data_IF_610491261963
#
_entry.id   IF_610491261963
#
_cell.length_a   1.000
_cell.length_b   1.000
_cell.length_c   1.000
_cell.angle_alpha   90.00
_cell.angle_beta   90.00
_cell.angle_gamma   90.00
#
_symmetry.space_group_name_H-M   'P 1'
#
loop_
_entity.id
_entity.type
_entity.pdbx_description
1 polymer ?
#
# COMPACT_ATOMS: atom_id res chain seq x y z
N UNK A 1 21.89 -25.22 -43.53
CA UNK A 1 21.85 -24.82 -42.06
C UNK A 1 20.57 -24.87 -41.70
N UNK A 2 20.08 -25.37 -40.62
CA UNK A 2 18.21 -25.10 -40.55
C UNK A 2 18.67 -24.39 -39.15
N UNK A 3 17.95 -23.58 -39.09
CA UNK A 3 17.65 -22.42 -37.98
C UNK A 3 16.01 -22.80 -36.93
N UNK A 4 15.91 -23.58 -36.04
CA UNK A 4 14.91 -23.46 -35.38
C UNK A 4 14.27 -22.53 -34.23
N UNK A 5 13.54 -22.18 -34.85
CA UNK A 5 12.90 -21.13 -33.93
C UNK A 5 12.28 -21.78 -32.66
N UNK A 6 13.05 -21.42 -31.70
CA UNK A 6 12.18 -22.06 -30.31
C UNK A 6 11.26 -20.67 -30.13
N UNK A 7 9.97 -21.10 -29.95
CA UNK A 7 8.55 -20.35 -29.46
C UNK A 7 9.00 -20.69 -27.91
N UNK A 8 9.03 -19.38 -26.94
CA UNK A 8 8.69 -19.71 -25.73
C UNK A 8 7.19 -19.15 -25.58
N UNK A 9 6.76 -20.35 -24.55
CA UNK A 9 5.83 -20.68 -24.09
C UNK A 9 5.64 -19.49 -23.28
N UNK A 10 5.20 -18.74 -22.99
CA UNK A 10 4.78 -18.07 -21.72
C UNK A 10 3.41 -18.43 -21.71
N UNK A 11 4.23 -19.31 -19.92
CA UNK A 11 2.75 -20.10 -18.94
C UNK A 11 2.07 -18.60 -18.16
N UNK A 12 0.95 -18.68 -18.68
CA UNK A 12 0.24 -17.61 -17.86
C UNK A 12 0.15 -18.07 -16.65
N UNK A 13 0.80 -17.69 -15.39
CA UNK A 13 0.32 -17.45 -14.31
C UNK A 13 -0.80 -17.73 -14.09
N UNK A 14 -1.49 -18.75 -13.33
CA UNK A 14 -2.95 -18.60 -12.67
C UNK A 14 -3.14 -17.60 -12.00
N UNK A 15 -4.04 -16.49 -12.47
CA UNK A 15 -4.82 -15.76 -11.62
C UNK A 15 -5.09 -15.79 -10.22
N UNK A 16 -4.25 -15.60 -9.25
CA UNK A 16 -4.28 -16.19 -8.15
C UNK A 16 -5.37 -15.77 -7.21
N UNK A 17 -6.59 -16.57 -6.94
CA UNK A 17 -8.09 -16.06 -6.00
C UNK A 17 -8.54 -15.11 -5.48
N UNK A 18 -8.73 -14.38 -5.66
CA UNK A 18 -9.13 -12.78 -5.10
C UNK A 18 -9.41 -13.00 -3.60
N UNK A 19 -8.84 -11.95 -2.84
CA UNK A 19 -9.20 -12.07 -1.30
C UNK A 19 -10.74 -11.68 -1.29
N UNK A 20 -11.59 -12.81 -0.40
CA UNK A 20 -12.93 -12.47 -0.30
C UNK A 20 -13.34 -12.14 0.59
N UNK A 21 -13.58 -10.69 0.66
CA UNK A 21 -14.21 -9.71 1.90
C UNK A 21 -15.57 -10.22 1.84
N UNK A 22 -16.29 -9.91 3.31
CA UNK A 22 -17.67 -10.65 3.87
C UNK A 22 -18.63 -9.55 3.34
N UNK A 23 -19.40 -10.01 2.21
CA UNK A 23 -20.35 -9.36 1.78
C UNK A 23 -21.43 -8.28 2.64
N UNK A 24 -21.87 -7.41 2.62
CA UNK A 24 -22.60 -6.14 3.69
C UNK A 24 -21.99 -5.19 3.36
N UNK A 25 -22.83 -4.43 4.51
CA UNK A 25 -21.86 -3.33 4.70
C UNK A 25 -21.78 -3.68 6.25
N UNK A 26 -20.45 -2.94 6.52
CA UNK A 26 -19.35 -3.66 7.32
C UNK A 26 -18.90 -2.51 8.55
N UNK A 27 -18.68 -2.30 9.96
CA UNK A 27 -17.87 -1.15 10.62
C UNK A 27 -16.78 -1.75 11.05
N UNK A 28 -15.97 -0.51 11.01
CA UNK A 28 -14.40 -0.63 11.90
C UNK A 28 -14.39 0.66 12.87
N UNK A 29 -13.24 0.27 13.58
CA UNK A 29 -12.45 1.36 14.45
C UNK A 29 -11.29 1.60 14.55
N UNK A 30 -10.88 2.90 14.26
CA UNK A 30 -9.41 3.06 14.68
C UNK A 30 -8.85 3.04 16.15
N UNK A 31 -7.63 2.55 16.44
CA UNK A 31 -7.53 1.96 17.54
C UNK A 31 -5.61 1.66 18.08
N UNK A 32 -4.66 1.61 18.54
CA UNK A 32 -3.84 1.19 18.75
C UNK A 32 -3.81 -0.67 18.73
N UNK A 33 -2.56 -1.31 18.72
CA UNK A 33 -2.64 -2.39 19.28
C UNK A 33 -2.99 -3.23 20.25
N UNK A 34 -2.73 -2.13 21.48
CA UNK A 34 -3.06 -2.92 22.95
C UNK A 34 -4.91 -1.93 23.20
N UNK A 35 -5.29 -1.14 22.68
CA UNK A 35 -6.37 -0.55 22.50
C UNK A 35 -7.57 -1.45 21.99
N UNK A 36 -7.64 -2.35 22.54
CA UNK A 36 -9.35 -3.34 22.45
C UNK A 36 -10.22 -3.25 23.34
N UNK A 37 -10.18 -2.91 24.81
CA UNK A 37 -11.51 -3.10 25.79
C UNK A 37 -12.43 -2.20 25.20
N UNK A 38 -12.43 -1.26 24.83
CA UNK A 38 -13.72 -0.71 24.49
C UNK A 38 -14.66 -1.15 23.11
N UNK A 39 -13.68 -0.99 21.97
CA UNK A 39 -13.84 -2.18 20.76
C UNK A 39 -14.60 -3.43 21.38
N UNK A 40 -14.15 -4.02 21.79
CA UNK A 40 -14.84 -5.41 22.69
C UNK A 40 -16.04 -5.28 23.42
N UNK A 41 -16.14 -4.41 24.10
CA UNK A 41 -17.32 -4.08 25.27
C UNK A 41 -18.11 -3.17 24.42
N UNK A 42 -17.97 -2.72 23.49
CA UNK A 42 -18.85 -1.87 23.43
C UNK A 42 -20.45 -2.39 22.60
N UNK A 43 -20.44 -3.95 22.05
CA UNK A 43 -21.68 -4.76 21.81
C UNK A 43 -22.08 -4.05 20.26
N UNK A 44 -20.89 -3.38 19.75
CA UNK A 44 -21.20 -3.12 18.65
C UNK A 44 -20.66 -4.40 17.25
N UNK A 45 -21.00 -4.32 16.82
CA UNK A 45 -20.79 -6.09 15.99
C UNK A 45 -19.55 -5.01 14.34
N UNK A 46 -18.46 -4.77 15.23
CA UNK A 46 -17.21 -4.72 14.53
C UNK A 46 -16.97 -5.58 13.63
N UNK A 47 -16.29 -5.52 12.57
CA UNK A 47 -15.97 -6.10 11.17
C UNK A 47 -14.46 -6.19 11.05
N UNK A 48 -14.29 -4.75 11.13
CA UNK A 48 -12.76 -3.90 10.86
C UNK A 48 -12.09 -3.17 11.79
N UNK A 49 -10.72 -3.37 12.14
CA UNK A 49 -9.71 -2.66 12.80
C UNK A 49 -9.02 -1.79 11.95
N UNK A 50 -9.17 -0.55 12.24
CA UNK A 50 -7.78 0.14 11.42
C UNK A 50 -6.58 0.90 12.03
N UNK A 51 -5.53 0.77 11.06
CA UNK A 51 -4.15 2.17 11.61
C UNK A 51 -3.45 2.30 11.02
N UNK A 52 -3.39 3.20 11.04
CA UNK A 52 -1.86 3.96 10.35
C UNK A 52 -0.70 3.26 10.56
N UNK A 53 0.09 3.13 9.21
CA UNK A 53 1.74 2.88 9.01
C UNK A 53 2.10 4.02 8.15
N UNK A 54 2.95 4.42 9.28
CA UNK A 54 3.04 5.88 8.84
C UNK A 54 4.57 6.02 9.04
N UNK A 55 5.14 7.68 9.44
CA UNK A 55 6.57 7.66 9.64
C UNK A 55 8.04 7.98 8.34
N UNK A 56 7.38 7.27 7.45
CA UNK A 56 7.72 7.75 6.23
C UNK A 56 9.32 6.68 6.02
N UNK A 57 9.59 6.28 4.82
CA UNK A 57 10.46 5.34 4.28
C UNK A 57 11.69 6.06 4.66
N UNK A 58 12.63 5.41 4.63
CA UNK A 58 13.95 6.22 5.06
C UNK A 58 14.81 7.44 5.97
N UNK A 59 13.90 6.78 6.90
CA UNK A 59 13.95 7.91 8.03
C UNK A 59 14.46 7.59 9.33
N UNK A 60 14.42 6.21 9.78
CA UNK A 60 14.90 6.05 10.17
C UNK A 60 13.38 5.51 11.93
N UNK A 61 12.29 6.30 11.64
CA UNK A 61 11.27 6.41 12.27
C UNK A 61 10.36 5.74 11.59
N UNK A 62 10.09 5.58 10.12
CA UNK A 62 9.26 4.83 9.95
C UNK A 62 8.35 3.50 10.77
N UNK A 63 7.20 2.94 10.29
CA UNK A 63 6.29 2.33 11.05
C UNK A 63 7.11 0.75 11.28
N UNK A 64 8.18 0.89 10.19
CA UNK A 64 8.86 -0.60 10.12
C UNK A 64 10.14 -0.88 11.32
N UNK A 65 9.64 0.30 12.26
CA UNK A 65 11.24 0.58 13.34
C UNK A 65 10.13 0.87 14.85
N UNK A 66 9.09 0.85 14.50
CA UNK A 66 8.18 1.13 15.87
C UNK A 66 8.25 -0.20 17.01
N UNK A 67 8.31 -1.23 16.46
CA UNK A 67 8.52 -2.74 17.48
C UNK A 67 9.49 -3.28 16.41
N UNK A 68 10.60 -4.08 17.65
CA UNK A 68 11.55 -5.08 17.18
C UNK A 68 11.03 -6.76 16.86
N UNK A 69 11.29 -7.46 16.24
CA UNK A 69 12.04 -7.29 14.91
C UNK A 69 11.47 -6.17 14.13
N UNK A 70 12.01 -5.66 12.84
CA UNK A 70 11.11 -4.86 11.54
C UNK A 70 9.89 -5.59 10.99
N UNK A 71 8.67 -4.38 11.22
CA UNK A 71 7.38 -5.04 11.16
C UNK A 71 6.74 -5.66 11.51
N UNK A 72 7.12 -6.04 13.24
CA UNK A 72 6.60 -6.21 14.55
C UNK A 72 5.25 -5.69 15.22
N UNK A 73 5.17 -4.56 14.74
CA UNK A 73 3.86 -3.41 14.94
C UNK A 73 3.11 -4.06 14.23
N UNK A 74 3.02 -4.04 13.25
CA UNK A 74 1.89 -4.82 11.77
C UNK A 74 1.72 -6.32 12.20
N UNK A 75 2.42 -7.09 12.41
CA UNK A 75 2.41 -8.37 13.26
C UNK A 75 1.17 -8.32 14.61
N UNK A 76 1.97 -7.77 15.19
CA UNK A 76 0.89 -7.68 16.76
C UNK A 76 -0.54 -6.83 16.54
N UNK A 77 -0.46 -5.49 15.68
CA UNK A 77 -1.70 -5.22 15.09
C UNK A 77 -2.60 -6.49 14.48
N UNK A 78 -2.52 -7.01 13.17
CA UNK A 78 -2.72 -8.33 12.51
C UNK A 78 -3.21 -9.51 13.63
N UNK A 79 -2.36 -9.85 14.63
CA UNK A 79 -2.73 -11.09 15.64
C UNK A 79 -3.98 -10.59 16.43
N UNK A 80 -3.94 -9.20 16.94
CA UNK A 80 -4.55 -8.97 18.23
C UNK A 80 -6.19 -8.57 17.57
N UNK A 81 -5.96 -8.52 16.08
CA UNK A 81 -7.28 -8.21 15.47
C UNK A 81 -8.17 -9.77 15.17
N UNK A 82 -7.27 -10.29 14.70
CA UNK A 82 -7.48 -11.51 14.13
C UNK A 82 -8.40 -12.71 15.71
N UNK A 83 -7.57 -12.60 16.55
CA UNK A 83 -7.66 -13.26 17.80
C UNK A 83 -9.33 -12.65 18.19
N UNK A 84 -9.50 -11.28 18.06
CA UNK A 84 -11.37 -10.97 18.16
C UNK A 84 -11.96 -11.37 16.71
N UNK A 85 -11.89 -11.77 16.05
CA UNK A 85 -12.29 -12.06 14.83
C UNK A 85 -12.62 -10.77 13.99
N UNK A 86 -11.57 -9.85 13.91
CA UNK A 86 -11.59 -8.47 12.93
C UNK A 86 -10.63 -8.73 11.46
N UNK A 87 -11.05 -7.92 10.74
CA UNK A 87 -10.19 -8.09 9.96
C UNK A 87 -9.17 -6.32 9.93
N UNK A 88 -7.97 -6.89 9.94
CA UNK A 88 -7.12 -5.70 10.00
C UNK A 88 -7.26 -5.12 8.77
N UNK A 89 -6.84 -3.50 8.86
CA UNK A 89 -6.73 -2.75 7.37
C UNK A 89 -5.86 -2.07 8.00
N UNK A 90 -4.79 -1.64 7.27
CA UNK A 90 -3.36 -0.27 7.41
C UNK A 90 -4.03 0.39 6.04
N UNK A 91 -3.61 2.00 6.87
CA UNK A 91 -3.78 2.86 5.91
C UNK A 91 -2.05 3.13 6.09
N UNK A 92 -1.83 2.37 5.01
CA UNK A 92 -0.43 2.60 4.26
C UNK A 92 -0.02 4.26 3.91
N UNK A 93 0.78 5.17 4.68
CA UNK A 93 1.04 6.73 4.36
C UNK A 93 2.54 7.08 4.96
N UNK A 94 3.02 7.01 3.69
CA UNK A 94 4.54 6.94 3.85
C UNK A 94 4.66 8.06 3.42
N UNK A 95 5.00 8.27 1.76
CA UNK A 95 5.16 9.28 0.89
C UNK A 95 5.26 10.55 1.32
N UNK A 96 4.54 11.34 2.27
CA UNK A 96 4.77 12.73 2.68
C UNK A 96 5.76 12.23 3.67
N UNK A 97 5.83 11.53 4.63
CA UNK A 97 7.02 11.79 5.66
C UNK A 97 8.02 11.26 5.32
N UNK A 98 8.01 10.84 4.45
CA UNK A 98 9.92 10.08 3.57
C UNK A 98 10.72 11.37 3.25
N UNK A 99 12.43 11.21 3.47
CA UNK A 99 13.03 12.13 2.79
C UNK A 99 13.12 12.21 1.93
N UNK A 100 13.18 13.01 0.99
CA UNK A 100 13.69 14.27 1.11
C UNK A 100 12.22 15.15 1.81
N UNK A 101 11.30 15.26 1.16
CA UNK A 101 10.06 15.74 1.67
C UNK A 101 10.01 17.42 1.00
N UNK A 102 10.19 17.42 0.21
CA UNK A 102 10.23 18.79 -0.72
C UNK A 102 9.07 19.31 -1.45
N UNK A 103 8.36 20.70 -0.70
CA UNK A 103 7.63 21.18 -1.20
C UNK A 103 6.60 21.87 -0.38
N UNK A 104 6.17 22.66 -0.99
CA UNK A 104 5.35 24.06 -0.16
C UNK A 104 3.85 23.45 0.93
N UNK A 105 3.09 22.30 0.62
CA UNK A 105 2.32 21.24 0.57
C UNK A 105 2.56 19.92 0.55
N UNK A 106 1.82 19.29 1.09
CA UNK A 106 1.82 17.86 0.74
C UNK A 106 1.70 17.41 -0.55
N UNK A 107 0.52 18.11 -1.37
CA UNK A 107 0.58 17.38 -2.81
C UNK A 107 2.11 17.64 -3.38
N UNK A 108 2.79 18.84 -2.83
CA UNK A 108 4.11 18.84 -3.80
C UNK A 108 5.12 17.73 -2.84
N UNK A 109 4.74 17.87 -1.66
CA UNK A 109 6.16 16.86 -1.06
C UNK A 109 5.71 15.08 -1.19
N UNK A 110 4.42 15.17 -1.66
CA UNK A 110 4.12 13.52 -2.04
C UNK A 110 4.84 13.30 -3.40
N UNK A 111 4.40 13.87 -4.21
CA UNK A 111 5.08 14.20 -5.83
C UNK A 111 6.30 14.51 -5.95
N UNK A 112 7.43 15.15 -5.05
CA UNK A 112 8.50 15.29 -4.90
C UNK A 112 9.09 13.87 -4.93
N UNK A 113 8.65 13.21 -3.57
CA UNK A 113 8.87 11.80 -3.05
C UNK A 113 8.90 10.47 -4.28
N UNK A 114 7.63 10.83 -4.60
CA UNK A 114 7.01 9.71 -6.18
C UNK A 114 7.92 9.66 -6.71
N UNK A 115 8.56 11.13 -6.76
CA UNK A 115 9.75 11.36 -7.83
C UNK A 115 11.28 10.97 -7.89
N UNK A 116 11.57 10.82 -6.57
CA UNK A 116 12.67 10.48 -5.95
C UNK A 116 13.69 9.01 -6.17
N UNK A 117 14.21 8.82 -6.86
CA UNK A 117 15.01 7.27 -6.75
C UNK A 117 14.78 6.77 -5.49
N UNK A 118 15.77 7.30 -4.65
CA UNK A 118 16.27 6.53 -3.10
C UNK A 118 15.35 6.21 -2.28
N UNK A 119 14.27 7.28 -2.32
CA UNK A 119 12.57 6.95 -1.73
C UNK A 119 12.51 6.13 -1.75
N UNK A 120 11.71 6.24 -3.57
CA UNK A 120 10.54 4.78 -4.14
C UNK A 120 11.74 3.80 -3.89
N UNK A 121 12.89 3.31 -3.90
CA UNK A 121 13.68 2.36 -3.73
C UNK A 121 13.16 1.88 -2.26
N UNK A 122 13.27 2.83 -1.30
CA UNK A 122 13.29 2.23 0.30
C UNK A 122 11.40 2.02 0.19
N UNK A 123 10.63 2.97 -0.29
CA UNK A 123 9.31 2.25 -0.43
C UNK A 123 9.20 1.27 -1.02
N UNK A 124 9.57 0.35 -2.25
CA UNK A 124 8.81 -0.45 -2.52
C UNK A 124 9.64 -1.94 -1.75
N UNK A 125 10.75 -1.87 -0.89
CA UNK A 125 11.43 -1.99 0.00
C UNK A 125 10.48 -2.23 1.33
N UNK A 126 10.28 -1.15 1.99
CA UNK A 126 9.13 -1.44 3.07
C UNK A 126 7.87 -1.84 2.70
N UNK A 127 7.34 -1.45 1.73
CA UNK A 127 6.25 -2.08 1.08
C UNK A 127 6.11 -3.96 1.05
N UNK A 128 7.31 -4.45 0.74
CA UNK A 128 7.52 -5.57 0.61
C UNK A 128 7.47 -5.81 2.16
N UNK A 129 8.11 -5.63 3.07
CA UNK A 129 8.09 -6.06 4.33
C UNK A 129 6.89 -6.52 4.80
N UNK A 130 5.60 -5.34 4.61
CA UNK A 130 4.91 -5.02 4.70
C UNK A 130 3.91 -6.59 4.30
N UNK A 131 4.06 -6.60 3.33
CA UNK A 131 3.47 -8.01 2.07
C UNK A 131 4.25 -9.07 2.43
N UNK A 132 5.21 -9.30 2.86
CA UNK A 132 5.84 -10.40 3.49
C UNK A 132 5.08 -10.62 5.25
N UNK A 133 5.20 -9.60 5.64
CA UNK A 133 4.34 -9.66 7.16
C UNK A 133 3.33 -10.23 7.21
N UNK A 134 2.48 -9.81 6.21
CA UNK A 134 0.86 -10.24 5.89
C UNK A 134 0.77 -11.48 5.15
N UNK A 135 1.44 -11.91 4.93
CA UNK A 135 1.79 -13.53 3.95
C UNK A 135 2.09 -14.18 5.45
N UNK A 136 3.12 -14.28 6.14
CA UNK A 136 3.68 -15.04 7.33
C UNK A 136 2.32 -14.84 8.07
N UNK A 137 1.36 -13.80 8.41
CA UNK A 137 0.16 -13.92 9.06
C UNK A 137 -0.68 -14.49 8.41
N UNK A 138 -1.00 -14.74 7.04
CA UNK A 138 -1.61 -16.06 6.71
C UNK A 138 -3.35 -15.51 6.66
N UNK A 139 -3.59 -14.70 7.36
CA UNK A 139 -5.40 -14.12 7.40
C UNK A 139 -5.39 -13.29 6.52
N UNK A 140 -6.54 -12.35 6.23
CA UNK A 140 -7.05 -11.35 5.73
C UNK A 140 -6.74 -10.39 6.48
N UNK A 141 -5.96 -9.47 5.39
CA UNK A 141 -5.38 -7.68 5.34
C UNK A 141 -6.18 -7.03 4.52
N UNK A 142 -6.42 -5.81 4.58
CA UNK A 142 -6.65 -5.14 4.02
C UNK A 142 -5.60 -3.94 4.18
N UNK A 143 -4.87 -3.03 3.07
CA UNK A 143 -4.12 -2.17 3.16
C UNK A 143 -4.96 -1.20 1.90
N UNK A 144 -5.18 0.33 2.50
CA UNK A 144 -5.51 1.08 1.99
C UNK A 144 -3.96 1.87 2.08
N UNK A 145 -3.88 2.24 0.28
CA UNK A 145 -2.72 2.87 -0.44
C UNK A 145 -2.33 4.35 -0.38
N UNK A 146 -2.23 5.27 0.54
CA UNK A 146 -1.37 6.58 0.41
C UNK A 146 -2.45 7.09 0.13
N UNK A 147 -3.58 7.21 1.01
CA UNK A 147 -5.40 7.75 1.11
C UNK A 147 -5.46 9.44 0.43
N UNK A 148 -4.51 9.87 0.50
CA UNK A 148 -4.51 11.57 -0.69
C UNK A 148 -4.04 11.77 -1.70
N UNK A 149 -3.08 11.01 -1.66
CA UNK A 149 -1.60 10.99 -2.81
C UNK A 149 -2.70 11.35 -3.81
N UNK A 150 -3.50 9.86 -4.09
CA UNK A 150 -4.30 9.72 -5.56
C UNK A 150 -5.17 10.51 -5.49
N UNK A 151 -5.74 11.46 -4.50
CA UNK A 151 -6.52 12.57 -5.07
C UNK A 151 -5.49 13.69 -5.54
N UNK A 152 -4.28 14.18 -5.08
CA UNK A 152 -3.15 14.86 -5.47
C UNK A 152 -3.14 14.37 -6.63
N UNK A 153 -2.58 13.14 -7.25
CA UNK A 153 -2.54 13.30 -8.69
C UNK A 153 -3.41 13.16 -9.69
N UNK A 154 -4.71 12.93 -8.89
CA UNK A 154 -5.67 13.30 -9.81
C UNK A 154 -5.79 14.78 -10.38
N UNK A 155 -5.68 15.81 -9.34
CA UNK A 155 -5.72 17.08 -9.85
C UNK A 155 -4.19 17.77 -10.22
N UNK A 156 -3.26 17.06 -10.11
CA UNK A 156 -2.07 17.10 -10.77
C UNK A 156 -2.38 16.70 -12.58
N UNK A 157 -3.28 15.59 -12.76
CA UNK A 157 -3.78 15.17 -13.84
C UNK A 157 -3.87 16.16 -14.84
N UNK A 158 -5.02 16.98 -13.80
CA UNK A 158 -5.98 17.80 -14.63
C UNK A 158 -6.45 17.16 -15.76
N UNK A 159 -7.65 16.42 -15.64
CA UNK A 159 -8.50 15.12 -16.49
C UNK A 159 -7.61 14.80 -17.45
N UNK A 160 -6.23 14.81 -17.03
CA UNK A 160 -5.26 13.85 -17.78
C UNK A 160 -4.95 12.55 -17.65
N UNK A 161 -4.51 11.34 -17.87
CA UNK A 161 -4.11 10.03 -17.89
C UNK A 161 -2.76 9.83 -16.57
N UNK A 162 -3.17 9.44 -15.49
CA UNK A 162 -2.46 8.54 -14.79
C UNK A 162 -1.10 8.75 -15.18
N UNK A 163 -1.38 7.82 -16.63
CA UNK A 163 0.32 7.48 -17.53
C UNK A 163 1.13 8.61 -17.43
N UNK A 164 0.49 10.06 -17.63
CA UNK A 164 1.55 11.21 -18.20
C UNK A 164 2.12 11.60 -16.88
N UNK A 165 1.83 11.43 -15.76
CA UNK A 165 2.49 11.34 -14.41
C UNK A 165 3.44 11.00 -14.02
N UNK A 166 4.28 11.59 -13.86
CA UNK A 166 5.97 10.90 -13.50
C UNK A 166 6.11 10.19 -11.84
N UNK A 167 6.54 8.75 -12.12
CA UNK A 167 7.04 8.00 -10.77
C UNK A 167 7.75 7.41 -10.90
N UNK A 168 8.96 7.37 -9.85
CA UNK A 168 10.20 6.65 -10.15
C UNK A 168 9.52 5.36 -9.53
N UNK A 169 9.63 4.56 -10.52
CA UNK A 169 9.28 3.02 -10.89
C UNK A 169 10.14 2.08 -11.12
N UNK A 170 10.84 1.75 -12.73
CA UNK A 170 11.83 1.12 -12.82
C UNK A 170 13.19 1.73 -12.38
N UNK A 171 12.70 3.49 -12.65
CA UNK A 171 14.26 4.07 -12.47
C UNK A 171 14.47 4.34 -10.48
N UNK A 172 13.35 3.81 -9.45
CA UNK A 172 13.66 3.44 -8.27
C UNK A 172 14.86 2.48 -7.98
N UNK A 173 15.00 1.61 -9.16
CA UNK A 173 16.44 0.53 -8.82
C UNK A 173 15.95 -0.38 -8.24
N UNK A 174 15.13 -0.43 -7.68
CA UNK A 174 14.16 -1.75 -7.07
C UNK A 174 14.34 -2.74 -7.58
N UNK A 175 14.86 -4.03 -8.21
CA UNK A 175 14.68 -4.62 -8.63
C UNK A 175 13.58 -5.58 -8.81
N UNK A 176 12.60 -5.52 -8.05
CA UNK A 176 10.91 -5.83 -8.43
C UNK A 176 10.34 -5.32 -9.29
N UNK A 177 10.67 -4.19 -9.64
CA UNK A 177 9.67 -3.69 -10.30
C UNK A 177 10.15 -2.92 -11.40
N UNK A 178 11.61 -3.58 -12.25
CA UNK A 178 12.46 -2.80 -12.45
C UNK A 178 11.80 -2.89 -14.25
N UNK A 179 10.95 -3.68 -14.36
CA UNK A 179 10.08 -4.02 -15.77
C UNK A 179 8.62 -2.59 -15.99
N UNK A 180 8.38 -1.74 -14.76
CA UNK A 180 6.99 -1.54 -14.81
C UNK A 180 7.33 0.16 -14.80
N UNK A 181 6.48 0.90 -15.59
CA UNK A 181 6.74 2.37 -16.51
C UNK A 181 6.89 3.67 -15.57
N UNK A 182 8.00 4.32 -15.78
CA UNK A 182 8.33 5.59 -14.51
C UNK A 182 7.03 6.52 -14.61
N UNK A 183 5.42 6.15 -14.31
CA UNK A 183 4.31 6.82 -14.19
C UNK A 183 3.49 6.80 -12.86
N UNK A 184 2.60 7.50 -12.43
CA UNK A 184 1.66 6.87 -11.88
C UNK A 184 0.75 5.64 -12.06
N UNK A 185 0.79 5.54 -13.02
CA UNK A 185 -0.36 4.41 -13.16
C UNK A 185 0.77 3.01 -13.42
N UNK A 186 2.14 3.35 -13.28
CA UNK A 186 3.39 2.34 -13.52
C UNK A 186 3.26 2.26 -11.52
N UNK A 187 2.88 3.37 -10.88
CA UNK A 187 3.17 2.75 -9.70
C UNK A 187 2.11 2.39 -8.99
N UNK A 188 0.93 2.30 -8.98
CA UNK A 188 -0.08 1.18 -9.25
C UNK A 188 0.19 0.42 -9.39
N UNK A 189 0.73 -0.30 -10.68
CA UNK A 189 0.80 -1.54 -11.45
C UNK A 189 1.98 -2.17 -10.38
N UNK A 190 2.75 -1.36 -10.08
CA UNK A 190 3.72 -1.79 -9.12
C UNK A 190 3.40 -2.38 -7.71
N UNK A 191 2.58 -1.86 -6.99
CA UNK A 191 1.95 -2.23 -6.00
C UNK A 191 1.32 -3.92 -5.99
N UNK A 192 0.88 -3.86 -6.99
CA UNK A 192 -0.31 -4.62 -7.71
C UNK A 192 0.74 -5.99 -7.89
N UNK A 193 1.88 -5.92 -8.13
CA UNK A 193 2.54 -7.04 -8.60
C UNK A 193 3.37 -6.62 -7.34
N UNK A 194 4.05 -6.46 -6.66
CA UNK A 194 4.61 -6.79 -5.09
C UNK A 194 3.80 -7.35 -4.35
N UNK A 195 2.32 -7.03 -4.06
CA UNK A 195 1.31 -7.79 -3.36
C UNK A 195 0.68 -8.78 -4.03
N UNK A 196 0.79 -9.31 -5.13
CA UNK A 196 0.71 -10.58 -6.02
C UNK A 196 1.71 -11.44 -6.02
N UNK A 197 2.79 -10.94 -5.69
CA UNK A 197 4.38 -11.73 -5.53
C UNK A 197 4.08 -12.37 -4.00
N UNK A 198 4.16 -11.23 -2.93
CA UNK A 198 4.19 -11.59 -1.46
C UNK A 198 3.68 -12.16 -0.88
N UNK A 199 2.26 -11.50 -0.99
CA UNK A 199 1.32 -11.06 -0.01
C UNK A 199 -0.25 -11.33 -0.86
N UNK A 200 -0.81 -12.50 -1.61
CA UNK A 200 -2.34 -12.17 -2.39
C UNK A 200 -3.06 -12.68 -1.38
N UNK A 201 -2.87 -12.66 -0.21
CA UNK A 201 -3.70 -13.16 1.00
C UNK A 201 -4.48 -11.22 1.08
N UNK A 202 -3.84 -10.47 0.89
CA UNK A 202 -4.27 -9.01 1.17
C UNK A 202 -4.83 -8.04 0.04
N UNK A 203 -5.97 -7.59 0.57
CA UNK A 203 -6.74 -6.44 -0.17
C UNK A 203 -6.19 -5.46 -0.66
N UNK A 204 -6.02 -4.39 -1.43
CA UNK A 204 -5.47 -3.09 -1.85
C UNK A 204 -6.64 -2.14 -2.25
N UNK A 205 -6.43 -1.31 -1.24
CA UNK A 205 -7.84 -0.29 -1.40
C UNK A 205 -6.89 1.19 -1.92
N UNK A 206 -7.70 1.46 -3.08
CA UNK A 206 -7.74 3.54 -3.14
C UNK A 206 -8.31 4.23 -2.93
N UNK A 207 -7.79 5.37 -2.18
CA UNK A 207 -9.63 6.07 -1.62
C UNK A 207 -9.24 7.03 -3.27
N UNK A 208 -10.81 6.96 -3.60
CA UNK A 208 -11.05 8.06 -3.53
C UNK A 208 -11.77 9.12 -3.42
N UNK A 209 -10.94 10.18 -3.18
CA UNK A 209 -11.28 11.45 -2.26
C UNK A 209 -12.08 12.48 -3.13
N UNK A 210 -13.16 12.30 -2.59
CA UNK A 210 -14.42 13.50 -2.80
C UNK A 210 -13.70 15.10 -3.24
N UNK A 211 -12.38 15.71 -2.48
CA UNK A 211 -12.10 16.62 -2.53
C UNK A 211 -11.56 16.93 -3.89
N UNK A 212 -10.84 15.57 -4.36
CA UNK A 212 -9.45 15.73 -5.24
C UNK A 212 -10.37 16.10 -6.60
N UNK A 213 -11.79 16.52 -6.51
CA UNK A 213 -12.62 16.63 -7.70
C UNK A 213 -12.38 18.77 -7.76
N UNK A 214 -11.57 19.13 -6.56
CA UNK A 214 -12.20 20.06 -6.57
C UNK A 214 -14.14 21.01 -6.78
N UNK A 215 -14.66 20.23 -6.91
CA UNK A 215 -15.97 20.36 -6.42
C UNK A 215 -16.70 19.98 -5.39
N UNK A 216 -17.71 20.72 -5.26
CA UNK A 216 -18.45 20.15 -4.19
C UNK A 216 -19.79 19.22 -5.02
N UNK A 217 -19.78 18.21 -4.13
CA UNK A 217 -20.86 16.74 -4.82
C UNK A 217 -21.70 17.00 -3.84
#
# INVERSE_FOLDING_TARGET
MLSALLAAVVTASPARAAVTLPAGLHFGLGNNPGDLGWMTASGVPWRYRYCYLAGGVNTSSGWETWNLPPGQYAAYYMSNSAAQGYIPVFSYYELLQSNPSVGANESDRDFSNLNNAATMNAYYANFVLLMQTAHTFGGQVIVQIEPDLWGYLEQRANNGSPASLTASVASSGYAGVAGIPNTAQGFADALLHLRDTYAPNVALGIHASLWATMRDL
#
